data_IF_578041127639
#
_entry.id   IF_578041127639
#
_cell.length_a   1.000
_cell.length_b   1.000
_cell.length_c   1.000
_cell.angle_alpha   90.00
_cell.angle_beta   90.00
_cell.angle_gamma   90.00
#
_symmetry.space_group_name_H-M   'P 1'
#
loop_
_entity.id
_entity.type
_entity.pdbx_description
1 polymer ?
#
# COMPACT_ATOMS: atom_id res chain seq x y z
N UNK A 1 -33.93 -20.93 -46.07
CA UNK A 1 -33.46 -20.46 -44.72
C UNK A 1 -34.49 -20.81 -43.86
N UNK A 2 -34.25 -21.86 -43.31
CA UNK A 2 -35.60 -22.36 -42.05
C UNK A 2 -35.65 -20.98 -41.30
N UNK A 3 -36.71 -20.60 -40.51
CA UNK A 3 -36.43 -20.27 -39.24
C UNK A 3 -35.76 -20.93 -37.82
N UNK A 4 -36.49 -22.46 -38.23
CA UNK A 4 -35.61 -23.44 -37.19
C UNK A 4 -33.82 -23.22 -37.03
N UNK A 5 -33.19 -23.00 -38.00
CA UNK A 5 -31.67 -22.62 -38.06
C UNK A 5 -31.32 -21.28 -37.52
N UNK A 6 -32.38 -20.21 -36.98
CA UNK A 6 -31.96 -19.05 -36.39
C UNK A 6 -32.52 -18.97 -34.57
N UNK A 7 -33.73 -19.97 -34.40
CA UNK A 7 -33.66 -20.38 -33.25
C UNK A 7 -32.41 -21.14 -32.27
N UNK A 8 -31.95 -22.02 -33.52
CA UNK A 8 -30.82 -22.69 -32.96
C UNK A 8 -29.46 -21.78 -32.43
N UNK A 9 -29.15 -20.94 -33.42
CA UNK A 9 -28.45 -20.38 -33.19
C UNK A 9 -28.39 -19.06 -31.97
N UNK A 10 -29.43 -18.55 -31.70
CA UNK A 10 -29.71 -17.85 -30.64
C UNK A 10 -29.57 -18.47 -29.10
N UNK A 11 -30.46 -19.78 -29.04
CA UNK A 11 -30.07 -20.51 -27.94
C UNK A 11 -28.61 -20.75 -27.52
N UNK A 12 -27.63 -20.82 -28.28
CA UNK A 12 -25.88 -21.11 -28.09
C UNK A 12 -25.70 -19.96 -27.26
N UNK A 13 -25.75 -18.68 -27.33
CA UNK A 13 -25.28 -17.43 -27.00
C UNK A 13 -25.72 -16.96 -25.51
N UNK A 14 -26.15 -18.19 -24.65
CA UNK A 14 -26.15 -17.37 -23.04
C UNK A 14 -26.45 -18.47 -22.66
N UNK A 15 -25.90 -20.12 -22.70
CA UNK A 15 -25.01 -20.82 -21.59
C UNK A 15 -23.59 -20.60 -21.68
N UNK A 16 -23.45 -19.56 -21.08
CA UNK A 16 -22.21 -19.73 -19.87
C UNK A 16 -22.52 -20.69 -19.29
N UNK A 17 -22.25 -22.19 -19.06
CA UNK A 17 -22.23 -23.28 -18.27
C UNK A 17 -21.52 -22.79 -17.39
N UNK A 18 -22.59 -22.18 -16.33
CA UNK A 18 -21.14 -21.91 -14.91
C UNK A 18 -21.77 -22.62 -14.41
N UNK A 19 -21.23 -23.60 -14.56
CA UNK A 19 -20.75 -24.94 -13.84
C UNK A 19 -20.38 -24.44 -12.25
N UNK A 20 -21.59 -25.16 -11.40
CA UNK A 20 -21.35 -24.41 -10.20
C UNK A 20 -20.80 -24.97 -9.28
N UNK A 21 -19.50 -25.38 -9.80
CA UNK A 21 -18.28 -25.70 -9.31
C UNK A 21 -17.41 -24.65 -10.00
N UNK A 22 -17.56 -24.00 -10.97
CA UNK A 22 -17.01 -22.81 -11.73
C UNK A 22 -17.27 -21.36 -11.34
N UNK A 23 -18.11 -20.98 -9.87
CA UNK A 23 -19.18 -20.40 -9.45
C UNK A 23 -18.08 -20.13 -8.47
N UNK A 24 -18.14 -21.63 -7.35
CA UNK A 24 -17.87 -21.67 -6.18
C UNK A 24 -16.09 -21.60 -6.05
N UNK A 25 -15.57 -21.79 -7.94
CA UNK A 25 -14.11 -21.78 -7.85
C UNK A 25 -13.79 -20.52 -7.25
N UNK A 26 -14.29 -19.65 -8.20
CA UNK A 26 -14.25 -18.49 -8.99
C UNK A 26 -14.35 -17.40 -7.57
N UNK A 27 -15.49 -17.57 -6.94
CA UNK A 27 -15.73 -17.31 -5.49
C UNK A 27 -14.53 -17.41 -4.44
N UNK A 28 -14.39 -18.37 -4.08
CA UNK A 28 -12.93 -18.94 -3.62
C UNK A 28 -11.88 -18.05 -3.85
N UNK A 29 -11.61 -18.41 -5.31
CA UNK A 29 -10.63 -17.49 -5.63
C UNK A 29 -10.11 -15.71 -5.06
N UNK A 30 -11.67 -15.52 -5.01
CA UNK A 30 -11.94 -13.83 -4.62
C UNK A 30 -11.66 -13.62 -3.44
N UNK A 31 -12.19 -14.94 -2.67
CA UNK A 31 -12.19 -15.06 -0.97
C UNK A 31 -10.60 -14.95 -1.09
N UNK A 32 -9.71 -15.82 -1.65
CA UNK A 32 -8.65 -16.35 -0.59
C UNK A 32 -7.77 -14.62 -1.41
N UNK A 33 -8.18 -14.30 -2.47
CA UNK A 33 -7.40 -12.77 -2.68
C UNK A 33 -7.37 -11.90 -1.63
N UNK A 34 -8.80 -11.63 -1.14
CA UNK A 34 -8.87 -10.16 -0.92
C UNK A 34 -8.25 -10.40 0.67
N UNK A 35 -8.65 -12.06 1.76
CA UNK A 35 -7.51 -12.16 2.09
C UNK A 35 -6.35 -12.01 2.46
N UNK A 36 -5.62 -12.40 1.21
CA UNK A 36 -4.34 -11.99 1.23
C UNK A 36 -3.64 -10.59 1.46
N UNK A 37 -4.55 -9.75 0.37
CA UNK A 37 -4.11 -8.37 -0.04
C UNK A 37 -4.23 -7.56 1.34
N UNK A 38 -5.60 -8.41 2.54
CA UNK A 38 -5.75 -7.57 3.65
C UNK A 38 -4.24 -8.16 4.71
N UNK A 39 -3.90 -8.66 4.43
CA UNK A 39 -2.56 -9.47 5.29
C UNK A 39 -1.72 -8.55 4.97
N UNK A 40 -1.18 -8.66 3.65
CA UNK A 40 -0.30 -7.61 3.22
C UNK A 40 -0.53 -6.05 3.70
N UNK A 41 -2.02 -5.46 3.48
CA UNK A 41 -1.71 -4.35 4.01
C UNK A 41 -2.07 -3.83 5.39
N UNK A 42 -2.19 -5.42 6.28
CA UNK A 42 -1.96 -4.94 7.72
C UNK A 42 -0.38 -4.79 8.40
N UNK A 43 0.53 -6.16 7.46
CA UNK A 43 1.91 -5.90 7.71
C UNK A 43 2.56 -4.66 7.31
N UNK A 44 2.38 -4.04 6.32
CA UNK A 44 2.35 -2.46 6.03
C UNK A 44 2.14 -1.50 7.20
N UNK A 45 0.49 -1.60 7.33
CA UNK A 45 0.10 -0.67 8.27
C UNK A 45 0.96 -1.30 9.96
N UNK A 46 0.98 -2.11 9.88
CA UNK A 46 1.89 -2.58 11.34
C UNK A 46 3.30 -2.01 11.14
N UNK A 47 4.10 -1.94 10.20
CA UNK A 47 5.21 -1.45 10.31
C UNK A 47 5.99 0.20 10.41
N UNK A 48 4.47 0.57 9.73
CA UNK A 48 4.13 2.55 9.62
C UNK A 48 4.18 2.53 10.88
N UNK A 49 2.97 2.16 11.98
CA UNK A 49 2.71 2.46 13.18
C UNK A 49 3.63 2.01 14.31
N UNK A 50 4.59 1.08 13.88
CA UNK A 50 5.71 0.95 14.79
C UNK A 50 6.78 2.27 14.54
N UNK A 51 7.30 2.49 13.49
CA UNK A 51 8.04 3.14 13.53
C UNK A 51 7.43 5.03 13.83
N UNK A 52 5.91 5.12 13.45
CA UNK A 52 5.56 6.32 14.05
C UNK A 52 5.57 6.43 15.62
N UNK A 53 5.34 5.55 16.10
CA UNK A 53 5.18 4.96 17.64
C UNK A 53 6.79 5.12 18.04
N UNK A 54 8.18 5.21 17.70
CA UNK A 54 9.32 4.77 17.88
C UNK A 54 9.48 6.83 17.70
N UNK A 55 9.24 6.96 17.09
CA UNK A 55 9.67 8.73 16.89
C UNK A 55 8.94 9.63 18.10
N UNK A 56 9.87 10.35 18.57
CA UNK A 56 9.52 11.42 19.16
C UNK A 56 8.06 11.87 19.49
N UNK A 57 7.65 12.11 20.57
CA UNK A 57 5.82 12.60 20.69
C UNK A 57 6.23 14.16 20.33
N UNK A 58 7.59 15.09 20.30
CA UNK A 58 7.58 16.43 19.94
C UNK A 58 7.60 16.49 18.24
N UNK A 59 8.48 15.20 17.84
CA UNK A 59 8.19 15.39 15.95
C UNK A 59 7.79 14.17 15.50
N UNK A 60 6.44 13.61 16.10
CA UNK A 60 5.46 13.25 15.45
C UNK A 60 4.60 14.32 15.06
N UNK A 61 4.64 14.19 13.65
CA UNK A 61 3.36 14.97 12.95
C UNK A 61 2.15 14.27 12.50
N UNK A 62 2.13 13.29 12.59
CA UNK A 62 0.65 12.40 12.91
C UNK A 62 0.95 11.29 14.11
N UNK A 63 -0.32 10.82 14.32
CA UNK A 63 -0.42 10.20 15.45
C UNK A 63 -0.51 8.87 14.89
N UNK A 64 0.44 7.90 15.82
CA UNK A 64 0.97 6.26 15.10
C UNK A 64 -0.64 5.54 14.97
N UNK A 65 -1.76 5.33 15.03
CA UNK A 65 -2.80 5.08 15.04
C UNK A 65 -3.46 5.47 13.82
N UNK A 66 -2.82 6.20 13.15
CA UNK A 66 -3.48 6.70 11.74
C UNK A 66 -2.82 5.63 10.88
N UNK A 67 -2.10 4.73 11.30
CA UNK A 67 -1.49 3.83 10.52
C UNK A 67 -2.24 2.94 10.09
N UNK A 68 -3.48 1.72 11.15
CA UNK A 68 -4.15 1.62 11.06
C UNK A 68 -5.82 1.79 10.26
N UNK A 69 -5.88 3.28 9.79
CA UNK A 69 -7.07 3.88 8.75
C UNK A 69 -6.70 3.26 7.43
N UNK A 70 -5.39 3.07 6.90
CA UNK A 70 -4.84 2.29 5.47
C UNK A 70 -6.28 1.35 5.77
N UNK A 71 -6.41 0.18 6.46
CA UNK A 71 -7.05 -1.01 6.01
C UNK A 71 -8.52 -0.60 5.59
N UNK A 72 -9.07 0.78 5.38
CA UNK A 72 -10.32 1.00 4.91
C UNK A 72 -9.86 1.40 3.44
N UNK A 73 -10.04 1.06 1.95
CA UNK A 73 -10.23 1.52 0.93
C UNK A 73 -9.77 2.44 0.68
N UNK A 74 -11.12 3.80 0.77
CA UNK A 74 -11.13 4.88 -0.01
C UNK A 74 -10.33 6.12 1.36
N UNK A 75 -10.61 5.81 2.99
CA UNK A 75 -10.21 6.86 3.87
C UNK A 75 -8.57 6.29 4.13
N UNK A 76 -8.33 5.28 3.92
CA UNK A 76 -6.99 4.49 3.56
C UNK A 76 -6.00 4.90 2.75
N UNK A 77 -6.64 5.16 1.20
CA UNK A 77 -5.99 6.19 0.43
C UNK A 77 -5.29 7.15 0.97
N UNK A 78 -6.21 8.32 1.36
CA UNK A 78 -6.11 9.51 1.58
C UNK A 78 -5.35 9.83 3.04
N UNK A 79 -5.26 8.94 4.21
CA UNK A 79 -4.16 8.75 4.87
C UNK A 79 -3.20 8.25 4.21
N UNK A 80 -2.88 7.70 3.32
CA UNK A 80 -1.56 7.04 3.00
C UNK A 80 -0.70 8.12 2.28
N UNK A 81 -1.80 9.06 1.67
CA UNK A 81 -1.39 10.70 1.09
C UNK A 81 -0.74 11.67 2.54
N UNK A 82 -1.36 11.67 3.20
CA UNK A 82 -1.10 12.34 4.45
C UNK A 82 -0.21 11.43 5.57
N UNK A 83 0.26 10.19 6.05
CA UNK A 83 0.50 9.93 6.54
C UNK A 83 2.44 9.79 6.14
N UNK A 84 2.42 9.09 4.65
CA UNK A 84 3.62 8.31 4.13
C UNK A 84 4.58 10.12 4.31
N UNK A 85 4.29 10.24 3.24
CA UNK A 85 5.02 11.47 2.51
C UNK A 85 4.82 12.38 4.44
N UNK A 86 4.35 13.17 4.91
CA UNK A 86 4.44 14.16 5.66
C UNK A 86 3.86 13.55 7.12
N UNK A 87 3.56 12.34 7.39
CA UNK A 87 3.45 11.72 8.63
C UNK A 87 4.84 11.14 9.11
N UNK A 88 5.68 10.50 8.25
CA UNK A 88 7.08 9.55 8.10
C UNK A 88 7.95 10.79 7.80
N UNK A 89 7.99 11.41 6.95
CA UNK A 89 9.29 11.77 6.06
C UNK A 89 9.71 13.40 7.17
N UNK A 90 8.34 14.24 7.37
CA UNK A 90 8.38 15.53 8.16
C UNK A 90 8.81 15.25 9.32
N UNK A 91 8.65 13.93 9.85
CA UNK A 91 8.47 13.43 11.46
C UNK A 91 10.54 13.58 11.57
N UNK A 92 10.49 12.30 10.43
CA UNK A 92 12.23 12.54 10.52
C UNK A 92 13.48 13.21 10.48
N UNK A 93 12.84 14.70 9.04
CA UNK A 93 13.19 16.09 9.20
C UNK A 93 13.64 16.47 9.91
N UNK A 94 12.55 16.46 11.22
CA UNK A 94 12.86 17.45 12.34
C UNK A 94 14.10 16.89 13.45
N UNK A 95 14.61 16.17 13.38
CA UNK A 95 15.92 15.21 14.06
C UNK A 95 17.03 15.82 13.80
N UNK A 96 17.69 16.27 14.55
CA UNK A 96 19.03 16.92 14.18
C UNK A 96 20.51 16.32 13.58
N UNK A 97 20.33 14.85 13.58
CA UNK A 97 21.31 13.86 12.83
C UNK A 97 21.19 13.75 11.04
N UNK A 98 22.34 14.31 10.68
CA UNK A 98 21.74 14.80 9.19
C UNK A 98 21.89 13.11 8.16
N UNK A 99 22.09 11.94 8.85
CA UNK A 99 21.70 10.99 8.27
C UNK A 99 20.02 10.31 8.72
N UNK A 100 19.60 11.34 9.98
CA UNK A 100 18.03 10.80 10.23
C UNK A 100 17.47 11.39 8.91
N UNK A 101 18.04 12.63 9.14
CA UNK A 101 16.93 13.76 8.12
C UNK A 101 17.09 13.60 6.55
N UNK A 102 17.90 13.10 5.94
CA UNK A 102 18.50 12.73 4.73
C UNK A 102 17.54 11.21 4.36
N UNK A 103 17.56 10.70 5.11
CA UNK A 103 16.44 9.37 5.26
C UNK A 103 14.99 9.98 4.95
N UNK A 104 14.63 10.71 6.17
CA UNK A 104 13.57 11.80 6.12
C UNK A 104 12.99 12.35 4.42
N UNK A 105 13.76 12.90 4.14
CA UNK A 105 13.48 13.21 2.54
C UNK A 105 13.56 12.66 1.33
N UNK A 106 14.05 11.03 1.70
CA UNK A 106 14.17 10.16 0.82
C UNK A 106 12.75 9.35 1.08
N UNK A 107 11.77 8.88 2.07
CA UNK A 107 11.10 8.59 2.27
C UNK A 107 9.99 9.62 2.37
N UNK A 108 10.33 10.71 2.43
CA UNK A 108 8.75 12.09 1.63
C UNK A 108 8.91 11.59 0.42
N UNK A 109 9.73 11.44 -0.60
CA UNK A 109 9.77 11.86 -2.00
C UNK A 109 9.54 10.38 -2.31
N UNK A 110 9.44 9.18 -1.50
CA UNK A 110 8.85 7.92 -2.09
C UNK A 110 7.68 7.82 -1.67
N UNK A 111 7.04 8.02 -0.63
CA UNK A 111 6.09 8.38 -0.15
C UNK A 111 4.84 8.87 -0.98
N UNK A 112 5.87 10.31 -1.80
CA UNK A 112 5.14 10.81 -2.01
C UNK A 112 4.80 10.31 -3.43
N UNK A 113 6.15 9.65 -4.11
CA UNK A 113 5.80 8.68 -5.19
C UNK A 113 4.51 7.74 -5.51
N UNK A 114 5.31 6.27 -4.29
CA UNK A 114 4.08 5.94 -4.00
C UNK A 114 2.30 6.11 -4.12
N UNK A 115 1.87 7.90 -3.77
CA UNK A 115 0.62 7.93 -3.60
C UNK A 115 0.11 8.19 -5.30
N UNK A 116 0.95 9.23 -6.37
CA UNK A 116 0.90 10.12 -7.61
C UNK A 116 1.10 8.91 -8.35
N UNK A 117 1.72 7.52 -8.04
CA UNK A 117 2.22 6.16 -8.81
C UNK A 117 0.53 5.90 -10.01
N UNK A 118 -0.39 5.45 -8.55
CA UNK A 118 -1.92 5.56 -8.88
C UNK A 118 -2.78 6.23 -9.88
N UNK A 119 -2.33 7.52 -9.27
CA UNK A 119 -3.06 8.60 -9.87
C UNK A 119 -2.51 8.45 -12.26
N UNK A 120 -1.33 8.08 -11.71
CA UNK A 120 -0.58 8.11 -13.62
C UNK A 120 -1.49 6.69 -13.58
N UNK A 121 -1.84 5.45 -13.20
CA UNK A 121 -1.93 4.32 -13.71
C UNK A 121 -3.59 4.84 -14.47
N UNK A 122 -3.95 5.88 -14.13
CA UNK A 122 -5.44 6.45 -14.89
C UNK A 122 -5.25 6.06 -16.46
N UNK A 123 -4.18 6.57 -16.67
CA UNK A 123 -3.48 6.89 -18.42
C UNK A 123 -3.28 5.63 -19.05
N UNK A 124 -4.14 4.80 -19.72
CA UNK A 124 -4.02 3.59 -20.01
C UNK A 124 -2.40 3.21 -20.87
N UNK A 125 -2.34 4.19 -21.57
CA UNK A 125 -0.82 4.16 -22.41
C UNK A 125 0.06 3.39 -21.48
N UNK A 126 0.24 3.71 -20.15
CA UNK A 126 1.05 3.88 -19.27
C UNK A 126 0.92 2.49 -18.34
N UNK A 127 -0.20 2.26 -18.34
CA UNK A 127 -0.70 1.33 -17.09
C UNK A 127 0.07 -0.06 -16.89
N UNK A 128 0.77 -0.71 -17.74
CA UNK A 128 1.45 -1.92 -17.45
C UNK A 128 2.72 -1.53 -16.84
N UNK A 129 3.46 -0.41 -17.43
CA UNK A 129 4.72 -0.38 -16.71
C UNK A 129 4.46 0.83 -15.14
N UNK A 130 3.58 1.55 -14.89
CA UNK A 130 3.15 1.99 -14.05
C UNK A 130 2.57 1.19 -12.74
N UNK A 131 2.45 -0.06 -13.06
CA UNK A 131 2.06 -1.09 -12.08
C UNK A 131 3.38 -1.43 -11.32
N UNK A 132 4.06 -2.04 -12.48
CA UNK A 132 5.13 -3.02 -12.14
C UNK A 132 6.46 -1.61 -11.54
N UNK A 133 6.04 -0.70 -11.91
CA UNK A 133 7.02 0.58 -11.21
C UNK A 133 6.38 0.24 -9.61
N UNK A 134 5.46 0.74 -9.22
CA UNK A 134 4.16 0.98 -8.24
C UNK A 134 4.52 -0.41 -7.08
N UNK A 135 4.78 -1.48 -7.46
CA UNK A 135 5.55 -2.51 -7.00
C UNK A 135 6.51 -2.88 -6.49
N UNK A 136 7.93 -2.08 -7.29
CA UNK A 136 9.21 -1.96 -6.76
C UNK A 136 8.92 -0.92 -5.82
N UNK A 137 8.34 0.66 -6.00
CA UNK A 137 9.01 1.34 -5.37
C UNK A 137 7.88 1.40 -3.90
N UNK A 138 6.83 0.53 -4.13
CA UNK A 138 6.30 0.25 -2.69
C UNK A 138 6.69 -0.98 -1.81
N UNK A 139 7.55 -2.08 -2.21
CA UNK A 139 8.81 -2.79 -1.47
C UNK A 139 10.18 -1.89 -1.18
N UNK A 140 10.70 -1.03 -2.60
CA UNK A 140 11.45 -0.20 -1.51
C UNK A 140 11.56 0.75 -0.40
N UNK A 141 10.01 1.18 -0.61
CA UNK A 141 9.36 2.27 0.61
C UNK A 141 9.53 1.26 1.89
N UNK A 142 8.54 0.12 1.92
CA UNK A 142 8.22 -0.49 3.08
C UNK A 142 9.92 -0.94 3.74
N UNK A 143 10.80 -1.64 2.84
CA UNK A 143 12.42 -1.93 3.12
C UNK A 143 13.27 -0.83 3.88
N UNK A 144 13.09 0.76 3.52
CA UNK A 144 13.17 1.62 3.76
C UNK A 144 12.81 2.08 5.38
N UNK A 145 11.32 2.47 5.64
CA UNK A 145 10.77 2.33 6.40
C UNK A 145 11.61 1.56 8.08
N UNK A 146 11.27 0.22 7.16
CA UNK A 146 12.30 -0.60 8.46
C UNK A 146 13.37 -0.62 9.04
N UNK A 147 14.32 0.15 7.51
CA UNK A 147 15.54 0.35 8.37
C UNK A 147 15.89 1.37 8.94
N UNK A 148 14.95 2.33 8.88
CA UNK A 148 14.71 4.06 9.31
C UNK A 148 13.91 3.44 10.98
N UNK A 149 13.48 2.69 10.92
CA UNK A 149 13.05 2.04 12.13
C UNK A 149 14.04 1.26 13.55
N UNK A 150 14.80 0.41 12.65
CA UNK A 150 15.93 -0.04 13.50
C UNK A 150 16.85 1.24 13.62
N UNK A 151 17.03 2.14 13.12
CA UNK A 151 17.97 3.12 13.08
C UNK A 151 17.61 3.95 14.23
N UNK A 152 15.87 4.35 14.32
CA UNK A 152 15.85 4.96 15.54
C UNK A 152 15.72 4.39 17.03
N UNK A 153 15.46 2.96 16.91
CA UNK A 153 15.44 2.06 18.46
C UNK A 153 17.06 2.04 18.49
N UNK A 154 18.18 1.82 17.72
CA UNK A 154 19.89 1.61 18.33
C UNK A 154 19.85 3.22 18.83
N UNK A 155 19.36 4.07 18.71
CA UNK A 155 19.91 5.96 18.83
C UNK A 155 19.11 5.88 20.40
N UNK A 156 17.72 5.43 20.49
CA UNK A 156 17.49 5.69 21.63
C UNK A 156 17.81 4.30 22.41
N UNK A 157 18.43 3.70 22.41
CA UNK A 157 19.30 2.45 23.36
C UNK A 157 20.01 3.54 23.47
N UNK A 158 21.49 4.22 23.01
CA UNK A 158 22.48 4.75 23.04
C UNK A 158 22.19 5.77 24.29
N UNK A 159 21.47 6.90 24.25
CA UNK A 159 20.64 7.82 24.84
C UNK A 159 20.16 7.38 26.08
N UNK A 160 19.74 6.15 26.59
CA UNK A 160 19.50 5.62 27.65
C UNK A 160 20.34 4.96 28.12
N UNK A 161 22.47 4.42 28.14
CA UNK A 161 22.78 4.25 28.71
C UNK A 161 24.31 5.16 28.76
N UNK A 162 23.84 6.73 28.70
CA UNK A 162 24.48 7.36 28.79
C UNK A 162 24.03 8.76 30.05
#
# INVERSE_FOLDING_TARGET
MSQESITSITTQTTTLSSDPHAILGMGIALLIMIVVFYIFSIAFSWSVYKLLKIIDKDKQVTKPWFAWLFLIPIVGYIFQWIVLPFGVGNALKKYQDMTIKLRGDTLFILGLALVILPIVTFIPIISPFASVACMVIYIIYWVKIVKVRKLLEASHLNTNEV
#
